data_IF_374911977506
#
_entry.id   IF_374911977506
#
_cell.length_a   1.000
_cell.length_b   1.000
_cell.length_c   1.000
_cell.angle_alpha   90.00
_cell.angle_beta   90.00
_cell.angle_gamma   90.00
#
_symmetry.space_group_name_H-M   'P 1'
#
loop_
_entity.id
_entity.type
_entity.pdbx_description
1 polymer ?
#
# COMPACT_ATOMS: atom_id res chain seq x y z
N UNK A 1 10.15 22.25 21.63
CA UNK A 1 9.93 21.32 20.69
C UNK A 1 8.65 20.13 20.45
N UNK A 2 8.15 20.31 19.51
CA UNK A 2 7.44 19.03 19.28
C UNK A 2 7.67 17.73 18.86
N UNK A 3 7.45 17.17 20.21
CA UNK A 3 7.63 15.39 20.03
C UNK A 3 6.27 14.56 19.31
N UNK A 4 6.71 13.96 17.99
CA UNK A 4 5.79 13.02 17.69
C UNK A 4 6.26 11.43 17.45
N UNK A 5 5.13 10.74 17.98
CA UNK A 5 5.58 9.16 17.77
C UNK A 5 5.51 8.60 16.81
N UNK A 6 6.44 7.91 16.13
CA UNK A 6 6.30 7.09 14.68
C UNK A 6 6.23 5.78 14.86
N UNK A 7 5.39 5.03 14.20
CA UNK A 7 5.34 3.87 14.58
C UNK A 7 5.89 2.77 12.85
N UNK A 8 6.85 2.23 12.79
CA UNK A 8 7.44 1.44 11.29
C UNK A 8 6.15 0.08 11.52
N UNK A 9 5.44 -0.16 10.52
CA UNK A 9 5.00 -1.62 10.87
C UNK A 9 5.99 -2.54 9.71
N UNK A 10 5.94 -3.66 11.06
CA UNK A 10 6.28 -5.14 9.97
C UNK A 10 5.08 -5.97 10.71
N UNK A 11 4.62 -6.55 9.08
CA UNK A 11 3.82 -7.30 8.91
C UNK A 11 3.82 -8.04 7.92
N UNK A 12 3.57 -9.10 7.87
CA UNK A 12 3.06 -9.82 6.22
C UNK A 12 1.76 -9.61 5.75
N UNK A 13 2.30 -9.42 4.39
CA UNK A 13 1.04 -8.85 3.55
C UNK A 13 0.20 -10.02 3.22
N UNK A 14 -1.12 -10.55 2.77
CA UNK A 14 -1.35 -11.34 2.63
C UNK A 14 -1.72 -11.48 0.93
N UNK A 15 -0.46 -12.64 0.33
CA UNK A 15 -0.11 -12.92 -0.88
C UNK A 15 -1.18 -12.83 -2.13
N UNK A 16 -1.34 -11.65 -3.14
CA UNK A 16 -2.35 -11.32 -4.05
C UNK A 16 -3.49 -11.41 -3.61
N UNK A 17 -3.82 -10.81 -2.55
CA UNK A 17 -5.19 -10.36 -2.11
C UNK A 17 -5.08 -8.89 -1.88
N UNK A 18 -5.77 -7.97 -2.72
CA UNK A 18 -5.57 -6.99 -2.86
C UNK A 18 -6.49 -5.70 -1.56
N UNK A 19 -7.94 -7.00 -1.27
CA UNK A 19 -8.65 -6.68 -0.11
C UNK A 19 -8.19 -6.91 1.30
N UNK A 20 -7.95 -8.50 1.34
CA UNK A 20 -7.13 -8.52 2.69
C UNK A 20 -6.25 -7.67 2.96
N UNK A 21 -5.02 -7.49 2.10
CA UNK A 21 -4.43 -6.48 2.34
C UNK A 21 -4.74 -5.17 3.06
N UNK A 22 -5.40 -4.57 1.95
CA UNK A 22 -6.41 -3.80 2.32
C UNK A 22 -6.87 -3.27 3.59
N UNK A 23 -7.45 -4.55 4.60
CA UNK A 23 -8.08 -4.44 5.80
C UNK A 23 -6.81 -4.47 6.57
N UNK A 24 -5.92 -5.14 6.37
CA UNK A 24 -5.25 -5.73 7.59
C UNK A 24 -4.13 -4.22 7.74
N UNK A 25 -3.89 -3.26 6.38
CA UNK A 25 -3.00 -1.88 6.63
C UNK A 25 -4.21 -1.11 7.84
N UNK A 26 -5.36 -0.43 7.32
CA UNK A 26 -6.24 -0.13 7.93
C UNK A 26 -6.22 -0.64 9.40
N UNK A 27 -6.33 -1.67 9.40
CA UNK A 27 -6.59 -2.18 11.15
C UNK A 27 -5.05 -1.82 11.88
N UNK A 28 -3.90 -2.18 11.39
CA UNK A 28 -2.87 -2.24 12.16
C UNK A 28 -2.75 -0.62 11.91
N UNK A 29 -2.93 0.53 11.08
CA UNK A 29 -3.08 1.98 11.33
C UNK A 29 -3.87 2.53 12.52
N UNK A 30 -4.68 1.92 13.00
CA UNK A 30 -5.60 2.09 13.94
C UNK A 30 -5.04 1.77 14.88
N UNK A 31 -4.37 -0.03 15.42
CA UNK A 31 -3.64 0.16 16.66
C UNK A 31 -2.92 0.94 16.71
N UNK A 32 -2.01 1.88 15.62
CA UNK A 32 -0.75 2.08 15.85
C UNK A 32 -1.04 3.80 16.07
N UNK A 33 -1.87 3.95 15.86
CA UNK A 33 -3.10 5.43 16.39
C UNK A 33 -3.32 5.38 17.71
N UNK A 34 -4.08 4.11 18.05
CA UNK A 34 -4.14 4.00 19.52
C UNK A 34 -2.94 3.56 20.42
N UNK A 35 -2.39 3.76 19.82
CA UNK A 35 -0.99 3.78 20.77
C UNK A 35 0.00 4.87 20.87
N UNK A 36 -0.72 6.19 20.08
CA UNK A 36 -0.43 7.40 20.09
C UNK A 36 0.31 7.63 18.95
N UNK A 37 0.76 6.93 18.35
CA UNK A 37 1.41 7.04 16.75
C UNK A 37 0.54 8.19 16.13
N UNK A 38 1.68 9.41 15.31
CA UNK A 38 0.80 10.13 14.38
C UNK A 38 1.61 10.39 13.15
N UNK A 39 2.81 9.30 12.65
CA UNK A 39 2.91 8.80 11.95
C UNK A 39 3.17 7.45 11.73
N UNK A 40 2.39 6.40 10.75
CA UNK A 40 2.60 5.47 10.27
C UNK A 40 3.33 5.06 8.97
N UNK A 41 4.32 3.95 8.81
CA UNK A 41 5.06 3.78 7.92
C UNK A 41 5.17 2.20 7.54
N UNK A 42 4.38 1.93 6.77
CA UNK A 42 4.12 0.77 6.22
C UNK A 42 5.53 -0.17 5.37
N UNK A 43 5.76 -1.41 4.88
CA UNK A 43 6.89 -1.68 4.25
C UNK A 43 6.47 -1.48 2.59
N UNK A 44 7.55 -1.49 1.99
CA UNK A 44 7.67 -1.43 0.62
C UNK A 44 6.50 -2.97 -0.13
N UNK A 45 5.49 -2.05 -1.21
CA UNK A 45 4.53 -3.03 -1.95
C UNK A 45 4.02 -3.67 -0.91
N UNK A 46 3.08 -3.40 0.22
CA UNK A 46 2.37 -3.67 1.23
C UNK A 46 0.78 -4.40 0.28
N UNK A 47 0.64 -3.44 -0.80
CA UNK A 47 -0.80 -3.69 -1.62
C UNK A 47 -0.17 -3.96 -2.84
N UNK A 48 -0.68 -5.20 -3.62
CA UNK A 48 -1.48 -6.62 -2.90
C UNK A 48 -0.28 -7.90 -1.96
N UNK A 49 1.04 -6.81 -2.24
CA UNK A 49 1.89 -7.81 -1.34
C UNK A 49 2.93 -8.00 -2.72
N UNK A 50 4.39 -7.77 -2.47
CA UNK A 50 5.90 -8.48 -3.19
C UNK A 50 5.69 -9.48 -4.09
N UNK A 51 5.77 -9.49 -5.38
CA UNK A 51 5.78 -10.84 -6.51
C UNK A 51 7.03 -11.41 -5.75
N UNK A 52 6.81 -12.20 -5.16
CA UNK A 52 7.92 -13.51 -4.90
C UNK A 52 8.16 -14.32 -5.32
N UNK A 53 7.39 -14.12 -6.54
CA UNK A 53 7.54 -15.44 -7.34
C UNK A 53 8.66 -15.42 -8.63
N UNK A 54 9.14 -13.75 -8.74
CA UNK A 54 10.02 -13.70 -9.53
C UNK A 54 11.22 -14.29 -9.44
N UNK A 55 11.77 -14.40 -7.95
CA UNK A 55 13.02 -15.08 -7.75
C UNK A 55 13.06 -16.62 -7.57
N UNK A 56 11.51 -17.40 -7.75
CA UNK A 56 11.26 -18.85 -7.92
C UNK A 56 11.29 -19.34 -9.43
N UNK A 57 11.03 -18.53 -10.44
CA UNK A 57 11.06 -19.14 -11.32
C UNK A 57 12.14 -18.33 -12.54
N UNK A 58 12.54 -19.05 -13.66
CA UNK A 58 13.15 -17.56 -14.67
C UNK A 58 12.65 -16.61 -15.58
N UNK A 59 12.45 -15.62 -15.63
CA UNK A 59 11.57 -14.54 -16.48
C UNK A 59 11.41 -15.14 -17.62
N UNK A 60 11.33 -16.71 -18.46
CA UNK A 60 10.85 -17.11 -19.66
C UNK A 60 10.94 -18.17 -19.77
N UNK A 61 10.53 -18.83 -18.41
CA UNK A 61 9.40 -19.88 -18.13
C UNK A 61 8.12 -19.58 -17.20
N UNK A 62 7.13 -19.01 -18.28
CA UNK A 62 5.67 -19.05 -17.83
C UNK A 62 5.03 -18.15 -16.67
N UNK A 63 5.46 -17.08 -16.41
CA UNK A 63 5.44 -16.14 -15.10
C UNK A 63 4.04 -15.70 -15.85
N UNK A 64 3.32 -15.97 -17.00
CA UNK A 64 1.50 -15.17 -17.62
C UNK A 64 0.95 -14.73 -16.66
N UNK A 65 0.33 -16.30 -15.81
CA UNK A 65 -0.53 -16.49 -14.92
C UNK A 65 -0.48 -15.46 -13.95
N UNK A 66 1.19 -15.48 -13.11
CA UNK A 66 0.96 -14.76 -12.01
C UNK A 66 1.34 -13.29 -12.40
N UNK A 67 1.90 -12.44 -13.34
CA UNK A 67 1.49 -11.51 -13.87
C UNK A 67 0.06 -11.12 -14.36
N UNK A 68 -0.62 -11.89 -15.12
CA UNK A 68 -1.90 -11.06 -14.81
C UNK A 68 -2.98 -11.30 -13.61
N UNK A 69 -2.26 -12.00 -12.53
CA UNK A 69 -3.11 -11.77 -11.12
C UNK A 69 -2.07 -10.75 -10.72
N UNK A 70 -1.23 -10.55 -10.45
CA UNK A 70 -0.39 -9.29 -10.04
C UNK A 70 -1.57 -7.69 -11.17
N UNK A 71 -1.73 -8.25 -12.39
CA UNK A 71 -1.94 -6.96 -12.54
C UNK A 71 -3.61 -6.65 -12.13
N UNK A 72 -4.23 -7.80 -11.92
CA UNK A 72 -5.88 -7.99 -11.85
C UNK A 72 -5.80 -7.05 -9.84
N UNK A 73 -4.87 -7.68 -9.11
CA UNK A 73 -4.80 -6.83 -7.81
C UNK A 73 -3.65 -5.82 -7.40
N UNK A 74 -3.10 -4.92 -8.84
CA UNK A 74 -2.55 -3.72 -8.31
C UNK A 74 -3.48 -2.94 -8.03
N UNK A 75 -3.08 -1.69 -8.07
CA UNK A 75 -4.03 -0.78 -7.59
C UNK A 75 -3.64 0.09 -8.61
N UNK A 76 -5.21 0.50 -8.81
CA UNK A 76 -5.27 1.77 -9.58
C UNK A 76 -5.18 2.99 -8.90
N UNK A 77 -4.64 4.27 -9.23
CA UNK A 77 -4.24 5.47 -8.40
C UNK A 77 -4.74 6.68 -9.35
N UNK A 78 -5.68 7.54 -8.98
CA UNK A 78 -6.71 7.27 -7.47
C UNK A 78 -7.60 6.27 -7.85
N UNK A 79 -7.91 5.92 -6.83
CA UNK A 79 -9.32 4.78 -6.75
C UNK A 79 -9.87 4.34 -5.65
N UNK A 80 -10.53 3.44 -5.41
CA UNK A 80 -11.32 2.80 -3.99
C UNK A 80 -9.94 2.65 -2.63
N UNK A 81 -9.19 1.76 -3.62
CA UNK A 81 -8.19 1.67 -1.97
C UNK A 81 -7.66 3.02 -1.76
N UNK A 82 -7.12 3.89 -2.45
CA UNK A 82 -6.75 5.32 -2.24
C UNK A 82 -7.51 6.18 -1.20
N UNK A 83 -8.92 5.72 -1.50
CA UNK A 83 -9.63 6.38 -1.06
C UNK A 83 -10.21 5.87 0.56
N UNK A 84 -9.97 4.39 0.18
CA UNK A 84 -9.85 3.90 1.57
C UNK A 84 -9.11 4.21 2.98
N UNK A 85 -7.79 4.45 1.93
CA UNK A 85 -6.69 4.34 3.00
C UNK A 85 -6.27 5.98 3.51
N UNK A 86 -6.91 6.94 2.52
CA UNK A 86 -7.35 8.31 3.10
C UNK A 86 -8.20 8.51 4.16
N UNK A 87 -9.41 7.72 3.58
CA UNK A 87 -10.77 8.03 5.06
C UNK A 87 -9.88 7.37 6.00
N UNK A 88 -8.64 6.11 6.25
CA UNK A 88 -8.57 5.85 7.70
C UNK A 88 -7.30 6.70 8.11
N UNK A 89 -6.79 7.30 7.31
CA UNK A 89 -6.10 8.52 8.27
C UNK A 89 -6.30 9.64 8.68
N UNK A 90 -7.42 9.67 8.09
CA UNK A 90 -7.84 10.77 8.60
C UNK A 90 -8.88 10.41 9.76
N UNK A 91 -9.70 9.26 9.45
CA UNK A 91 -10.55 8.90 10.57
C UNK A 91 -9.06 8.51 12.36
N UNK A 92 -8.46 8.22 12.29
CA UNK A 92 -7.21 7.80 12.81
C UNK A 92 -6.02 9.50 13.07
N UNK A 93 -6.66 10.36 12.36
CA UNK A 93 -6.21 11.48 12.75
C UNK A 93 -4.45 11.47 12.60
N UNK A 94 -3.68 10.21 11.56
CA UNK A 94 -2.31 9.52 11.24
C UNK A 94 -2.21 10.27 10.20
N UNK A 95 -0.78 10.41 9.76
CA UNK A 95 -0.04 10.57 8.30
C UNK A 95 0.22 9.04 8.35
N UNK A 96 0.19 8.61 7.05
CA UNK A 96 0.06 6.76 6.56
C UNK A 96 1.00 7.45 5.14
N UNK A 97 2.12 6.43 5.43
CA UNK A 97 2.72 6.14 4.21
C UNK A 97 3.26 4.45 4.23
N UNK A 98 2.77 4.11 2.62
CA UNK A 98 2.85 2.86 2.37
C UNK A 98 3.02 2.16 0.94
N UNK A 99 3.72 1.34 0.34
CA UNK A 99 3.82 1.16 -0.68
C UNK A 99 3.00 -0.07 -1.49
N UNK A 100 2.73 0.67 -2.09
CA UNK A 100 1.92 -0.36 -3.11
C UNK A 100 2.27 -0.67 -4.84
N UNK A 101 1.86 -1.88 -5.25
CA UNK A 101 2.21 -2.04 -7.37
C UNK A 101 0.69 -1.10 -7.41
N UNK A 102 0.97 -0.03 -8.17
CA UNK A 102 0.33 0.88 -8.89
C UNK A 102 0.15 0.37 -10.16
N UNK A 103 -1.18 0.23 -10.71
CA UNK A 103 -1.45 0.00 -12.47
C UNK A 103 -1.60 1.08 -13.31
N UNK A 104 -1.74 1.19 -14.22
CA UNK A 104 -2.26 2.50 -15.65
C UNK A 104 -3.89 2.36 -14.98
N UNK A 105 -5.03 2.90 -15.10
CA UNK A 105 -6.25 2.56 -15.12
C UNK A 105 -6.67 1.43 -16.24
N UNK A 106 -5.92 1.74 -17.55
CA UNK A 106 -6.48 0.82 -18.81
C UNK A 106 -5.26 0.49 -19.09
N UNK A 107 -4.01 -0.11 -18.90
CA UNK A 107 -2.87 -1.18 -19.11
C UNK A 107 -2.57 -2.10 -17.80
N UNK A 108 -1.68 -2.91 -18.39
CA UNK A 108 -0.94 -3.75 -17.53
C UNK A 108 0.54 -3.42 -17.01
N UNK A 109 0.72 -2.27 -17.33
CA UNK A 109 2.24 -1.34 -17.00
C UNK A 109 1.92 -1.28 -15.01
N UNK A 110 2.89 -1.92 -14.24
CA UNK A 110 2.99 -1.55 -13.11
C UNK A 110 4.42 -0.83 -12.53
N UNK A 111 3.99 -0.37 -11.81
CA UNK A 111 4.75 0.88 -10.80
C UNK A 111 5.19 0.18 -9.09
N UNK A 112 5.97 0.59 -8.36
CA UNK A 112 6.41 0.50 -7.02
C UNK A 112 6.03 1.74 -6.86
N UNK A 113 5.27 2.07 -6.22
CA UNK A 113 4.80 3.56 -5.84
C UNK A 113 4.52 3.32 -4.28
N UNK A 114 5.12 4.57 -3.94
CA UNK A 114 4.88 5.24 -2.52
C UNK A 114 3.74 5.78 -2.63
N UNK A 115 2.69 5.91 -1.48
CA UNK A 115 1.52 6.95 -1.49
C UNK A 115 1.73 7.06 -0.02
N UNK A 116 1.26 8.58 -0.27
CA UNK A 116 1.48 9.48 1.06
C UNK A 116 -0.23 9.72 1.31
N UNK A 117 -0.69 9.27 2.96
CA UNK A 117 -1.94 10.40 3.04
C UNK A 117 -1.46 11.32 4.66
N UNK A 118 -2.46 12.64 4.69
CA UNK A 118 -2.33 13.18 5.52
C UNK A 118 -3.24 13.21 6.44
N UNK A 119 -3.78 13.90 7.71
CA UNK A 119 -5.02 13.47 8.43
C UNK A 119 -6.32 14.74 8.26
N UNK A 120 -5.26 15.48 7.23
CA UNK A 120 -6.76 16.73 6.82
C UNK A 120 -6.54 16.13 5.24
N UNK A 121 -7.61 16.80 4.70
CA UNK A 121 -7.88 16.72 3.01
C UNK A 121 -7.21 17.18 1.74
N UNK A 122 -6.13 17.06 2.45
CA UNK A 122 -5.32 17.02 0.98
C UNK A 122 -4.03 15.79 0.94
N UNK A 123 -4.55 15.05 -0.42
CA UNK A 123 -3.72 14.27 -0.70
C UNK A 123 -3.13 14.72 -1.63
N UNK A 124 -1.45 13.99 -1.48
CA UNK A 124 0.07 14.63 -2.26
C UNK A 124 0.09 13.23 -2.66
N UNK A 125 -0.51 12.21 -3.65
CA UNK A 125 0.28 11.30 -4.09
C UNK A 125 1.92 11.53 -4.71
N UNK A 126 2.68 11.55 -4.38
CA UNK A 126 4.30 11.69 -5.29
C UNK A 126 4.72 10.33 -5.96
N UNK A 127 4.46 10.40 -7.33
CA UNK A 127 5.01 8.96 -8.05
C UNK A 127 6.75 9.26 -7.87
N UNK A 128 7.13 8.74 -7.22
CA UNK A 128 8.70 8.52 -7.53
C UNK A 128 8.41 7.28 -9.35
N UNK A 129 9.02 8.54 -10.19
CA UNK A 129 9.00 8.55 -11.36
C UNK A 129 11.25 8.18 -11.62
#
# INVERSE_FOLDING_TARGET
MTTVKVAAVQAAYTLMDQDACLGKAVDLLHQAAAAGAGIVVFPEVFIPGTPIWIDAQPIWDGDGDWYALLVDQAVVVPGPVTETLGAAARDTGTYLVIGVDEREPHGATIYNTTLYFGPKARCSASTAS
#
